data_IF_154191125267
#
_entry.id   IF_154191125267
#
_cell.length_a   1.000
_cell.length_b   1.000
_cell.length_c   1.000
_cell.angle_alpha   90.00
_cell.angle_beta   90.00
_cell.angle_gamma   90.00
#
_symmetry.space_group_name_H-M   'P 1'
#
loop_
_entity.id
_entity.type
_entity.pdbx_description
1 polymer ?
#
# COMPACT_ATOMS: atom_id res chain seq x y z
N UNK A 1 -3.20 -7.41 -17.63
CA UNK A 1 -4.37 -6.69 -17.70
C UNK A 1 -4.21 -6.15 -16.26
N UNK A 2 -4.58 -6.66 -14.80
CA UNK A 2 -4.48 -6.31 -13.46
C UNK A 2 -3.21 -4.83 -13.10
N UNK A 3 -2.50 -5.26 -13.79
CA UNK A 3 -1.17 -4.12 -13.53
C UNK A 3 -1.60 -2.97 -14.11
N UNK A 4 -2.07 -3.11 -15.42
CA UNK A 4 -2.73 -1.25 -15.73
C UNK A 4 -3.77 -1.06 -15.15
N UNK A 5 -4.58 -1.27 -14.36
CA UNK A 5 -5.56 -1.09 -13.84
C UNK A 5 -4.71 -0.52 -12.44
N UNK A 6 -3.72 -1.23 -11.35
CA UNK A 6 -3.08 -0.61 -10.73
C UNK A 6 -2.43 0.19 -10.70
N UNK A 7 -1.68 0.30 -12.01
CA UNK A 7 -1.13 1.79 -12.17
C UNK A 7 -2.10 3.08 -12.65
N UNK A 8 -2.82 2.83 -13.24
CA UNK A 8 -4.00 3.64 -13.74
C UNK A 8 -4.44 4.37 -12.17
N UNK A 9 -5.20 3.49 -11.16
CA UNK A 9 -5.82 3.82 -10.09
C UNK A 9 -4.92 4.97 -9.10
N UNK A 10 -3.28 4.29 -9.01
CA UNK A 10 -2.45 4.99 -8.77
C UNK A 10 -2.20 6.52 -9.18
N UNK A 11 -2.12 6.58 -10.41
CA UNK A 11 -2.26 7.64 -11.39
C UNK A 11 -3.53 8.75 -10.88
N UNK A 12 -4.74 8.05 -10.45
CA UNK A 12 -5.57 9.14 -10.48
C UNK A 12 -5.50 9.37 -9.05
N UNK A 13 -5.00 8.78 -7.73
CA UNK A 13 -4.97 9.00 -6.46
C UNK A 13 -3.72 10.33 -6.22
N UNK A 14 -3.04 10.06 -7.29
CA UNK A 14 -1.52 11.16 -7.33
C UNK A 14 -1.97 12.26 -7.97
N UNK A 15 -2.65 12.40 -8.75
CA UNK A 15 -3.51 13.56 -9.67
C UNK A 15 -4.54 14.09 -8.03
N UNK A 16 -5.24 13.38 -7.98
CA UNK A 16 -6.43 14.25 -6.73
C UNK A 16 -6.05 14.30 -5.31
N UNK A 17 -5.07 13.61 -4.85
CA UNK A 17 -4.42 13.71 -3.40
C UNK A 17 -3.20 14.07 -3.69
N UNK A 18 -2.18 13.87 -3.98
CA UNK A 18 -0.75 13.49 -4.09
C UNK A 18 -0.23 15.24 -4.27
N UNK A 19 -0.99 15.40 -5.83
CA UNK A 19 -0.83 17.39 -6.21
C UNK A 19 -1.13 17.94 -5.65
N UNK A 20 -2.37 18.37 -5.07
CA UNK A 20 -2.75 19.74 -3.67
C UNK A 20 -2.10 18.81 -2.21
N UNK A 21 -1.26 17.74 -2.10
CA UNK A 21 -0.76 17.82 -0.71
C UNK A 21 0.20 17.92 -0.83
N UNK A 22 1.30 18.17 -2.38
CA UNK A 22 2.32 18.92 -2.42
C UNK A 22 2.04 20.77 -2.45
N UNK A 23 1.16 20.98 -2.99
CA UNK A 23 0.66 22.73 -2.69
C UNK A 23 0.50 22.82 -1.27
N UNK A 24 -0.05 21.91 -0.54
CA UNK A 24 -0.39 22.70 1.18
C UNK A 24 0.87 22.39 1.91
N UNK A 25 2.02 22.42 1.18
CA UNK A 25 3.48 22.68 1.93
C UNK A 25 3.60 22.19 3.12
N UNK A 26 2.35 21.14 4.04
CA UNK A 26 2.45 20.32 5.06
C UNK A 26 3.48 19.13 4.76
N UNK A 27 4.80 19.67 5.43
CA UNK A 27 5.65 18.68 4.82
C UNK A 27 5.50 17.60 5.97
N UNK A 28 5.07 17.22 7.05
CA UNK A 28 4.87 16.06 7.72
C UNK A 28 3.81 15.24 7.60
N UNK A 29 2.47 15.90 7.13
CA UNK A 29 1.57 15.48 6.51
C UNK A 29 1.85 15.03 5.14
N UNK A 30 2.69 15.19 4.33
CA UNK A 30 3.71 14.68 3.32
C UNK A 30 4.26 13.69 3.29
N UNK A 31 5.25 13.77 4.18
CA UNK A 31 6.16 12.50 4.86
C UNK A 31 5.31 11.47 4.85
N UNK A 32 4.48 11.64 5.67
CA UNK A 32 3.38 10.40 6.12
C UNK A 32 2.99 9.64 4.98
N UNK A 33 2.01 10.49 4.14
CA UNK A 33 1.13 10.07 3.14
C UNK A 33 2.04 9.51 2.17
N UNK A 34 3.08 10.09 1.79
CA UNK A 34 4.26 9.49 0.67
C UNK A 34 4.73 7.74 1.49
N UNK A 35 4.68 8.21 2.62
CA UNK A 35 5.64 6.35 2.76
C UNK A 35 4.51 5.79 2.67
N UNK A 36 3.10 6.17 2.91
CA UNK A 36 1.77 4.79 2.86
C UNK A 36 1.39 4.85 1.69
N UNK A 37 1.61 5.60 0.37
CA UNK A 37 1.35 5.61 -0.33
C UNK A 37 2.44 4.70 -1.33
N UNK A 38 3.56 4.54 -1.22
CA UNK A 38 4.78 3.78 -1.72
C UNK A 38 4.39 2.62 -1.18
N UNK A 39 4.47 2.07 0.47
CA UNK A 39 4.01 1.15 0.53
C UNK A 39 3.25 0.28 -0.24
N UNK A 40 2.04 0.62 0.06
CA UNK A 40 0.75 0.32 -0.57
C UNK A 40 1.06 -0.06 -2.38
N UNK A 41 1.63 0.69 -2.97
CA UNK A 41 1.94 0.88 -3.94
C UNK A 41 3.11 -0.52 -4.79
N UNK A 42 3.88 -0.77 -3.96
CA UNK A 42 4.87 -1.92 -3.98
C UNK A 42 3.93 -2.82 -3.39
N UNK A 43 3.13 -2.92 -2.04
CA UNK A 43 2.38 -3.99 -2.15
C UNK A 43 1.78 -4.99 -3.02
N UNK A 44 1.17 -3.99 -3.97
CA UNK A 44 0.02 -3.84 -5.04
C UNK A 44 0.67 -4.50 -6.08
N UNK A 45 1.66 -3.71 -6.48
CA UNK A 45 2.36 -3.98 -7.37
C UNK A 45 3.09 -5.73 -7.41
N UNK A 46 3.75 -5.54 -6.32
CA UNK A 46 4.58 -7.70 -6.23
C UNK A 46 3.06 -8.14 -6.96
N UNK A 47 1.45 -8.02 -6.05
CA UNK A 47 0.84 -9.01 -6.46
C UNK A 47 0.08 -8.86 -8.08
N UNK A 48 0.31 -7.33 -7.97
CA UNK A 48 0.03 -7.53 -9.67
C UNK A 48 1.04 -8.32 -10.97
N UNK A 49 2.14 -8.75 -10.61
CA UNK A 49 3.60 -9.53 -11.10
C UNK A 49 3.55 -10.96 -10.33
N UNK A 50 2.05 -10.81 -9.67
CA UNK A 50 2.01 -12.80 -9.10
C UNK A 50 3.31 -13.28 -8.69
N UNK A 51 3.90 -12.11 -7.77
CA UNK A 51 4.76 -12.74 -6.73
C UNK A 51 4.11 -12.95 -5.56
N UNK A 52 4.50 -14.52 -5.05
CA UNK A 52 3.79 -14.60 -3.69
C UNK A 52 4.47 -13.93 -2.67
N UNK A 53 3.54 -12.92 -2.09
CA UNK A 53 3.73 -11.81 -0.49
C UNK A 53 3.74 -13.29 0.30
N UNK A 54 4.99 -13.55 1.60
CA UNK A 54 4.75 -14.14 2.47
C UNK A 54 3.20 -13.84 3.49
N UNK A 55 1.97 -14.33 3.38
CA UNK A 55 0.52 -14.34 3.60
C UNK A 55 1.29 -14.44 5.84
N UNK A 56 0.88 -12.78 6.28
CA UNK A 56 1.11 -12.69 7.99
C UNK A 56 -0.07 -13.67 8.51
N UNK A 57 -1.07 -14.16 7.84
CA UNK A 57 -2.02 -15.35 8.30
C UNK A 57 -1.05 -16.51 9.19
N UNK A 58 -0.15 -17.11 8.83
CA UNK A 58 0.67 -17.97 9.51
C UNK A 58 1.32 -17.49 10.48
N UNK A 59 2.13 -16.62 10.61
CA UNK A 59 1.79 -15.67 12.19
C UNK A 59 0.80 -15.06 13.01
N UNK A 60 -0.01 -14.70 12.80
CA UNK A 60 -1.34 -14.34 13.33
C UNK A 60 -2.06 -15.79 14.06
N UNK A 61 -1.88 -16.99 13.14
CA UNK A 61 -2.32 -17.80 13.62
C UNK A 61 -1.23 -18.43 14.79
N UNK A 62 0.09 -18.05 14.60
CA UNK A 62 1.36 -19.42 15.86
C UNK A 62 0.75 -18.05 16.85
N UNK A 63 0.03 -17.00 16.96
CA UNK A 63 0.37 -16.32 18.24
C UNK A 63 -1.45 -16.18 18.86
N UNK A 64 -2.41 -16.80 17.97
CA UNK A 64 -3.57 -16.76 18.58
C UNK A 64 -4.01 -18.36 18.91
N UNK A 65 -3.17 -19.10 18.41
CA UNK A 65 -2.96 -20.65 18.79
C UNK A 65 -2.84 -20.82 20.31
N UNK A 66 -2.28 -20.30 20.87
CA UNK A 66 -1.98 -20.37 22.52
C UNK A 66 -3.41 -19.78 23.65
N UNK A 67 -4.19 -19.22 22.67
CA UNK A 67 -5.41 -18.66 23.38
C UNK A 67 -6.64 -18.98 23.21
N UNK A 68 -6.46 -19.35 21.75
CA UNK A 68 -8.19 -20.17 21.14
C UNK A 68 -7.98 -21.85 22.08
N UNK A 69 -6.57 -22.25 22.67
CA UNK A 69 -6.49 -23.76 22.99
C UNK A 69 -6.67 -23.81 24.48
#
# INVERSE_FOLDING_TARGET
MVLAVVIFLYLVVAFFDYIPLIKKKEKKEFVVYTTFLIISFILLFLIAIDIVLPSPTNLIKSLLDPIIK
#
